data_IF_707711653972
#
_entry.id   IF_707711653972
#
_cell.length_a   1.000
_cell.length_b   1.000
_cell.length_c   1.000
_cell.angle_alpha   90.00
_cell.angle_beta   90.00
_cell.angle_gamma   90.00
#
_symmetry.space_group_name_H-M   'P 1'
#
loop_
_entity.id
_entity.type
_entity.pdbx_description
1 polymer ?
#
# COMPACT_ATOMS: atom_id res chain seq x y z
N UNK A 1 -11.26 29.49 -13.54
CA UNK A 1 -10.64 29.50 -12.44
C UNK A 1 -9.95 27.83 -11.74
N UNK A 2 -9.26 27.52 -12.09
CA UNK A 2 -8.65 26.08 -11.76
C UNK A 2 -8.54 25.67 -10.21
N UNK A 3 -9.46 25.30 -9.58
CA UNK A 3 -9.38 25.17 -8.31
C UNK A 3 -8.30 24.92 -7.09
N UNK A 4 -8.01 25.35 -6.09
CA UNK A 4 -6.24 24.49 -5.69
C UNK A 4 -6.16 23.19 -6.25
N UNK A 5 -5.22 22.98 -6.93
CA UNK A 5 -4.86 21.62 -7.44
C UNK A 5 -4.60 20.69 -5.91
N UNK A 6 -5.70 19.90 -5.85
CA UNK A 6 -5.78 19.11 -4.25
C UNK A 6 -4.31 18.28 -4.43
N UNK A 7 -4.22 17.49 -5.20
CA UNK A 7 -2.90 16.96 -5.58
C UNK A 7 -1.81 17.79 -4.82
N UNK A 8 -1.39 18.94 -5.70
CA UNK A 8 -0.47 20.40 -5.04
C UNK A 8 -1.03 19.93 -3.67
N UNK A 9 -1.65 20.43 -3.05
CA UNK A 9 -2.54 20.29 -1.39
C UNK A 9 -1.68 19.11 -0.79
N UNK A 10 -1.89 17.78 -1.58
CA UNK A 10 -1.65 16.59 -0.77
C UNK A 10 0.30 16.90 -1.12
N UNK A 11 1.05 17.05 -1.80
CA UNK A 11 2.21 17.64 -2.40
C UNK A 11 2.90 18.45 -1.68
N UNK A 12 2.54 19.35 -0.84
CA UNK A 12 3.15 20.65 -0.66
C UNK A 12 3.20 20.94 0.98
N UNK A 13 2.41 19.95 1.73
CA UNK A 13 1.70 20.74 3.32
C UNK A 13 2.50 20.15 4.44
N UNK A 14 3.13 21.04 5.07
CA UNK A 14 3.73 21.01 6.22
C UNK A 14 4.70 20.00 6.73
N UNK A 15 4.67 19.92 8.36
CA UNK A 15 5.61 18.93 9.34
C UNK A 15 4.70 18.02 9.59
N UNK A 16 3.35 18.31 9.71
CA UNK A 16 2.62 17.31 10.20
C UNK A 16 2.22 16.44 9.49
N UNK A 17 2.12 16.69 8.29
CA UNK A 17 1.75 15.66 7.02
C UNK A 17 2.94 14.88 7.11
N UNK A 18 4.30 15.11 7.01
CA UNK A 18 5.58 14.70 6.82
C UNK A 18 5.69 14.21 7.77
N UNK A 19 5.33 13.90 9.56
CA UNK A 19 5.54 13.34 10.54
C UNK A 19 4.40 11.95 10.53
N UNK A 20 2.92 12.49 9.78
CA UNK A 20 1.99 11.65 9.82
C UNK A 20 2.13 10.33 8.73
N UNK A 21 3.22 10.65 7.91
CA UNK A 21 3.66 9.92 6.71
C UNK A 21 5.16 8.87 7.48
N UNK A 22 5.59 10.18 8.36
CA UNK A 22 6.75 9.38 8.85
C UNK A 22 6.34 7.79 9.82
N UNK A 23 5.28 8.36 10.60
CA UNK A 23 4.86 7.26 11.77
C UNK A 23 4.05 6.15 10.70
N UNK A 24 3.27 6.21 10.08
CA UNK A 24 3.04 5.13 8.69
C UNK A 24 3.66 4.54 8.13
N UNK A 25 4.82 4.56 7.89
CA UNK A 25 5.68 4.07 6.95
C UNK A 25 6.53 3.14 8.25
N UNK A 26 6.84 3.51 9.55
CA UNK A 26 7.43 2.91 10.83
C UNK A 26 6.35 2.17 11.22
N UNK A 27 5.00 2.10 11.03
CA UNK A 27 3.94 0.96 11.42
C UNK A 27 3.93 0.22 10.36
N UNK A 28 4.37 0.47 8.92
CA UNK A 28 4.06 -0.57 7.77
C UNK A 28 5.41 -1.38 8.37
N UNK A 29 6.48 -0.33 8.33
CA UNK A 29 8.58 -1.41 8.85
C UNK A 29 7.70 -2.57 10.14
N UNK A 30 7.23 -2.14 10.86
CA UNK A 30 7.09 -3.19 11.78
C UNK A 30 5.34 -4.49 12.06
N UNK A 31 5.32 -3.57 10.86
CA UNK A 31 3.82 -5.30 10.79
C UNK A 31 4.47 -6.25 9.75
N UNK A 32 6.07 -5.38 8.75
CA UNK A 32 5.93 -6.18 7.61
C UNK A 32 7.19 -6.83 8.25
N UNK A 33 7.94 -7.01 9.21
CA UNK A 33 9.23 -7.29 9.63
C UNK A 33 8.65 -8.11 11.07
N UNK A 34 7.81 -7.76 11.76
CA UNK A 34 7.04 -8.16 13.15
C UNK A 34 5.90 -8.90 13.34
N UNK A 35 5.23 -8.69 12.46
CA UNK A 35 3.75 -9.47 12.17
C UNK A 35 3.90 -10.69 12.18
N UNK A 36 2.61 -10.84 12.90
CA UNK A 36 2.33 -12.63 13.23
C UNK A 36 2.24 -13.57 12.30
N UNK A 37 2.25 -13.01 10.68
CA UNK A 37 2.55 -13.99 10.06
C UNK A 37 3.36 -13.64 9.17
N UNK A 38 4.57 -13.38 9.16
CA UNK A 38 5.90 -13.34 8.63
C UNK A 38 5.95 -14.09 7.54
N UNK A 39 6.28 -13.88 6.20
CA UNK A 39 6.57 -15.20 5.20
C UNK A 39 5.43 -15.61 4.81
N UNK A 40 4.19 -15.50 5.31
CA UNK A 40 3.39 -16.01 4.22
C UNK A 40 2.32 -15.04 3.19
N UNK A 41 1.98 -15.51 2.13
CA UNK A 41 1.83 -14.67 1.00
C UNK A 41 0.95 -13.65 1.94
N UNK A 42 -0.07 -13.60 2.51
CA UNK A 42 -0.76 -12.73 3.32
C UNK A 42 -0.63 -12.37 4.17
N UNK A 43 -0.58 -11.19 5.02
CA UNK A 43 -0.60 -10.26 6.29
C UNK A 43 -1.95 -10.97 7.09
N UNK A 44 -3.10 -11.11 6.73
CA UNK A 44 -3.59 -12.91 7.41
C UNK A 44 -3.37 -13.87 7.46
N UNK A 45 -2.28 -14.24 6.99
CA UNK A 45 -1.96 -15.65 6.86
C UNK A 45 -2.05 -16.62 5.70
N UNK A 46 -2.88 -17.33 5.79
CA UNK A 46 -3.32 -18.22 4.80
C UNK A 46 -4.59 -17.75 4.21
N UNK A 47 -5.43 -17.05 4.82
CA UNK A 47 -6.40 -16.49 4.43
C UNK A 47 -6.28 -14.55 4.47
N UNK A 48 -7.41 -14.44 3.36
CA UNK A 48 -6.94 -12.51 3.86
C UNK A 48 -7.90 -11.98 4.68
N UNK A 49 -7.38 -10.94 5.50
CA UNK A 49 -8.00 -10.35 6.69
C UNK A 49 -8.41 -8.68 5.94
N UNK A 50 -8.94 -8.19 7.32
CA UNK A 50 -9.32 -6.85 6.83
C UNK A 50 -7.89 -5.63 6.89
N UNK A 51 -6.54 -6.17 7.23
CA UNK A 51 -5.02 -6.00 7.14
C UNK A 51 -4.90 -5.72 5.45
N UNK A 52 -5.02 -6.76 4.77
CA UNK A 52 -4.89 -7.27 3.54
C UNK A 52 -5.64 -6.50 2.66
N UNK A 53 -7.05 -6.17 2.63
CA UNK A 53 -7.64 -5.31 2.40
C UNK A 53 -7.61 -4.05 2.48
N UNK A 54 -7.39 -3.51 3.83
CA UNK A 54 -6.81 -1.83 3.83
C UNK A 54 -5.34 -1.77 2.85
N UNK A 55 -4.45 -2.59 3.36
CA UNK A 55 -2.94 -2.54 2.84
C UNK A 55 -3.03 -3.13 0.92
N UNK A 56 -4.07 -3.78 0.76
CA UNK A 56 -3.78 -3.79 -0.82
C UNK A 56 -4.60 -2.74 -1.39
N UNK A 57 -5.50 -2.02 -0.89
CA UNK A 57 -6.09 -0.29 -1.18
C UNK A 57 -5.18 0.54 -1.58
N UNK A 58 -4.57 0.66 -0.02
CA UNK A 58 -2.74 1.38 0.02
C UNK A 58 -1.91 1.25 -1.06
N UNK A 59 -1.55 0.23 -1.16
CA UNK A 59 -0.44 -0.34 -2.67
C UNK A 59 -1.22 -0.02 -4.07
N UNK A 60 -2.51 -0.52 -4.04
CA UNK A 60 -3.09 -0.23 -5.21
C UNK A 60 -3.10 1.47 -5.61
N UNK A 61 -3.48 2.55 -4.98
CA UNK A 61 -3.62 3.86 -4.99
C UNK A 61 -2.07 4.13 -5.15
N UNK A 62 -1.17 3.64 -3.65
CA UNK A 62 0.56 4.31 -4.14
C UNK A 62 1.11 3.80 -5.63
N UNK A 63 0.73 2.36 -6.25
CA UNK A 63 1.12 2.59 -7.69
C UNK A 63 0.63 3.52 -8.87
N UNK A 64 -0.50 4.25 -8.31
CA UNK A 64 -1.28 5.04 -9.37
C UNK A 64 -0.72 6.29 -9.08
N UNK A 65 -0.27 6.98 -7.87
CA UNK A 65 0.59 7.75 -7.54
C UNK A 65 1.60 7.57 -8.15
N UNK A 66 2.01 6.83 -8.25
CA UNK A 66 3.64 6.67 -8.41
C UNK A 66 3.82 6.59 -9.91
N UNK A 67 2.87 6.17 -10.82
CA UNK A 67 3.20 6.48 -12.21
C UNK A 67 2.50 7.79 -12.66
N UNK A 68 1.41 8.39 -11.87
CA UNK A 68 1.27 9.73 -12.47
C UNK A 68 2.25 10.62 -12.09
N UNK A 69 3.35 10.81 -10.88
CA UNK A 69 3.84 11.73 -10.28
C UNK A 69 5.54 11.70 -10.87
N UNK A 70 5.60 10.27 -11.35
CA UNK A 70 7.14 9.84 -11.62
C UNK A 70 8.12 9.79 -10.44
N UNK A 71 7.43 9.61 -9.29
CA UNK A 71 7.98 9.44 -8.19
C UNK A 71 8.20 7.93 -7.26
N UNK A 72 9.08 7.51 -6.89
CA UNK A 72 8.74 6.19 -5.64
C UNK A 72 8.05 6.81 -4.71
N UNK A 73 7.12 6.20 -4.34
CA UNK A 73 6.94 6.64 -2.80
C UNK A 73 7.12 5.08 -2.23
N UNK A 74 7.47 3.87 -2.56
CA UNK A 74 7.53 3.14 -1.57
C UNK A 74 9.10 2.28 -1.99
N UNK A 75 9.79 2.14 -1.24
CA UNK A 75 10.83 0.74 -1.43
C UNK A 75 10.39 -0.81 -1.61
N UNK A 76 10.42 -0.87 -2.63
CA UNK A 76 10.42 -2.61 -2.70
C UNK A 76 10.67 -3.63 -1.76
N UNK A 77 12.26 -3.08 -1.33
CA UNK A 77 13.41 -4.06 -0.77
C UNK A 77 12.79 -3.19 0.51
N UNK A 78 12.31 -2.55 1.17
CA UNK A 78 11.72 -2.45 2.55
C UNK A 78 10.31 -2.77 2.65
N UNK A 79 9.45 -2.90 1.64
CA UNK A 79 7.98 -3.57 1.92
C UNK A 79 7.37 -4.32 0.77
N UNK A 80 8.40 -5.76 0.76
CA UNK A 80 8.04 -6.45 -0.37
C UNK A 80 6.70 -7.23 -0.12
N UNK A 81 6.37 -7.62 1.17
CA UNK A 81 5.05 -8.09 1.09
C UNK A 81 3.75 -7.28 0.74
N UNK A 82 4.31 -5.46 0.93
CA UNK A 82 3.12 -4.73 0.69
C UNK A 82 3.01 -4.40 -0.73
N UNK A 83 4.32 -3.83 -1.37
CA UNK A 83 4.56 -4.24 -3.26
C UNK A 83 3.72 -5.32 -3.73
N UNK A 84 3.79 -6.73 -3.03
CA UNK A 84 3.35 -7.91 -3.81
C UNK A 84 1.74 -7.46 -3.62
N UNK A 85 1.25 -7.10 -2.57
CA UNK A 85 0.21 -7.21 -2.04
C UNK A 85 -1.18 -7.02 -2.88
N UNK A 86 -1.00 -6.03 -3.63
CA UNK A 86 -2.16 -5.95 -4.80
C UNK A 86 -1.86 -7.02 -5.86
N UNK A 87 -0.96 -7.19 -6.43
CA UNK A 87 -0.76 -8.18 -7.79
C UNK A 87 -1.31 -9.43 -7.09
N UNK A 88 -0.74 -9.79 -6.19
CA UNK A 88 -1.93 -11.22 -5.15
C UNK A 88 -3.41 -10.91 -5.17
N UNK A 89 -3.74 -9.91 -4.51
CA UNK A 89 -5.41 -9.89 -4.62
C UNK A 89 -5.78 -9.88 -5.83
N UNK A 90 -5.48 -8.93 -7.16
CA UNK A 90 -5.98 -9.25 -8.10
C UNK A 90 -6.02 -10.95 -9.07
N UNK A 91 -4.94 -11.29 -8.81
CA UNK A 91 -4.89 -12.57 -9.16
C UNK A 91 -5.79 -13.51 -8.33
N UNK A 92 -5.93 -13.31 -7.27
CA UNK A 92 -7.19 -14.45 -6.53
C UNK A 92 -8.53 -14.42 -6.86
N UNK A 93 -8.14 -12.60 -7.21
CA UNK A 93 -9.91 -12.03 -7.61
C UNK A 93 -10.15 -12.81 -9.03
N UNK A 94 -9.12 -12.63 -9.71
CA UNK A 94 -9.76 -13.58 -11.32
C UNK A 94 -9.77 -15.18 -11.38
N UNK A 95 -9.12 -15.45 -10.15
CA UNK A 95 -9.05 -16.99 -10.46
C UNK A 95 -10.44 -17.25 -9.99
N UNK A 96 -10.72 -16.94 -8.61
CA UNK A 96 -12.55 -16.56 -8.39
C UNK A 96 -13.38 -16.24 -9.18
N UNK A 97 -13.33 -15.55 -10.23
CA UNK A 97 -13.96 -15.14 -11.24
C UNK A 97 -14.25 -16.13 -12.43
N UNK A 98 -13.04 -17.16 -12.58
CA UNK A 98 -13.56 -18.39 -13.84
C UNK A 98 -13.91 -19.29 -13.05
N UNK A 99 -14.04 -19.39 -11.50
CA UNK A 99 -14.61 -20.42 -11.42
C UNK A 99 -16.25 -20.66 -10.78
N UNK A 100 -16.13 -19.33 -11.46
CA UNK A 100 -17.66 -18.90 -10.92
C UNK A 100 -18.68 -18.81 -12.35
#
# INVERSE_FOLDING_TARGET
MKGPNIWMVYRTLSEVQEKAVRESLEMLSIREEHGPNKGKKFFGGDNINIVDIAFGGLAHWMGVVEEESGRKMFDAEKFPRLHALDGQLQELALDRRELA
#
